data_IF_226552448625
#
_entry.id   IF_226552448625
#
_cell.length_a   1.000
_cell.length_b   1.000
_cell.length_c   1.000
_cell.angle_alpha   90.00
_cell.angle_beta   90.00
_cell.angle_gamma   90.00
#
_symmetry.space_group_name_H-M   'P 1'
#
loop_
_entity.id
_entity.type
_entity.pdbx_description
1 polymer ?
#
# COMPACT_ATOMS: atom_id res chain seq x y z
N UNK A 1 6.04 -3.61 -18.63
CA UNK A 1 4.88 -3.91 -17.65
C UNK A 1 4.12 -3.08 -17.76
N UNK A 2 2.54 -3.10 -18.11
CA UNK A 2 1.70 -2.38 -18.52
C UNK A 2 0.84 -2.93 -17.02
N UNK A 3 0.65 -2.14 -15.35
CA UNK A 3 -0.18 -2.40 -14.40
C UNK A 3 -1.36 -3.28 -14.43
N UNK A 4 -1.78 -2.70 -15.85
CA UNK A 4 -3.24 -2.72 -15.92
C UNK A 4 -3.92 -4.38 -16.59
N UNK A 5 -2.88 -4.02 -18.11
CA UNK A 5 -3.20 -5.65 -18.46
C UNK A 5 -2.54 -7.06 -17.72
N UNK A 6 -1.23 -6.36 -16.66
CA UNK A 6 -0.51 -7.60 -16.43
C UNK A 6 -1.08 -7.90 -14.85
N UNK A 7 -1.70 -7.29 -13.84
CA UNK A 7 -2.16 -6.99 -12.51
C UNK A 7 -3.24 -8.73 -12.76
N UNK A 8 -4.20 -9.04 -13.91
CA UNK A 8 -5.06 -10.25 -13.37
C UNK A 8 -4.07 -11.54 -13.26
N UNK A 9 -3.24 -11.71 -14.44
CA UNK A 9 -2.08 -12.62 -14.76
C UNK A 9 -1.27 -12.74 -13.25
N UNK A 10 -1.18 -11.76 -12.98
CA UNK A 10 0.42 -11.31 -11.24
C UNK A 10 -0.48 -12.21 -10.28
N UNK A 11 -1.97 -11.39 -10.58
CA UNK A 11 -3.16 -11.79 -8.97
C UNK A 11 -3.40 -13.44 -8.97
N UNK A 12 -3.47 -13.84 -10.05
CA UNK A 12 -3.74 -15.59 -10.27
C UNK A 12 -2.47 -16.18 -9.96
N UNK A 13 -1.43 -15.57 -10.39
CA UNK A 13 -0.25 -16.47 -10.14
C UNK A 13 0.04 -16.00 -8.50
N UNK A 14 -0.87 -15.08 -7.83
CA UNK A 14 -0.01 -14.94 -6.42
C UNK A 14 -0.43 -16.34 -5.21
N UNK A 15 0.20 -16.75 -4.08
CA UNK A 15 0.08 -17.76 -3.65
C UNK A 15 -1.49 -17.20 -2.19
N UNK A 16 -1.82 -18.72 -2.06
CA UNK A 16 -2.90 -18.04 -1.45
C UNK A 16 -2.71 -18.51 -0.33
N UNK A 17 -1.28 -18.57 0.16
CA UNK A 17 -1.29 -19.18 1.56
C UNK A 17 -0.19 -17.80 2.20
N UNK A 18 -0.23 -16.90 3.03
CA UNK A 18 0.20 -15.72 3.29
C UNK A 18 2.02 -15.92 3.83
N UNK A 19 2.74 -15.55 3.43
CA UNK A 19 3.94 -15.51 3.71
C UNK A 19 4.55 -16.05 4.90
N UNK A 20 4.80 -16.92 5.15
CA UNK A 20 5.62 -17.13 7.01
C UNK A 20 6.59 -16.53 7.35
N UNK A 21 6.94 -15.07 7.13
CA UNK A 21 7.77 -14.13 7.27
C UNK A 21 7.05 -13.48 8.24
N UNK A 22 7.98 -13.04 10.00
CA UNK A 22 6.93 -12.49 10.59
C UNK A 22 6.71 -11.04 10.28
N UNK A 23 5.28 -10.62 10.60
CA UNK A 23 5.50 -9.36 9.88
C UNK A 23 4.99 -8.14 11.20
N UNK A 24 5.88 -7.06 11.58
CA UNK A 24 5.34 -6.40 12.62
C UNK A 24 4.84 -5.10 11.90
N UNK A 25 4.14 -4.43 12.63
CA UNK A 25 3.46 -2.94 12.41
C UNK A 25 4.45 -1.65 11.92
N UNK A 26 5.73 -1.87 12.13
CA UNK A 26 7.17 -1.22 11.60
C UNK A 26 7.63 -2.13 10.54
N UNK A 27 7.28 -3.26 10.03
CA UNK A 27 7.96 -3.32 8.57
C UNK A 27 7.32 -2.80 7.17
N UNK A 28 7.89 -2.40 6.39
CA UNK A 28 7.81 -1.82 5.23
C UNK A 28 6.47 -2.45 4.28
N UNK A 29 5.49 -1.75 4.01
CA UNK A 29 4.38 -1.74 3.16
C UNK A 29 4.36 -1.15 1.91
N UNK A 30 4.43 -0.02 1.76
CA UNK A 30 4.33 0.58 0.54
C UNK A 30 5.13 1.75 0.45
N UNK A 31 6.41 1.62 -0.45
CA UNK A 31 7.10 2.46 -1.11
C UNK A 31 6.75 3.26 -2.44
N UNK A 32 6.11 4.89 -2.26
CA UNK A 32 5.85 5.61 -2.79
C UNK A 32 6.72 6.84 -3.36
N UNK A 33 7.19 6.75 -4.53
CA UNK A 33 7.88 7.99 -5.41
C UNK A 33 6.91 9.03 -6.01
N UNK A 34 7.81 10.07 -5.70
CA UNK A 34 6.93 11.21 -6.38
C UNK A 34 7.51 11.89 -7.96
N UNK A 35 7.20 12.30 -8.83
CA UNK A 35 8.10 12.70 -9.71
C UNK A 35 9.45 13.89 -9.60
N UNK A 36 8.99 14.73 -8.22
CA UNK A 36 10.09 15.27 -7.66
C UNK A 36 10.70 16.62 -8.42
N UNK A 37 10.63 17.92 -8.38
CA UNK A 37 11.20 18.88 -9.43
C UNK A 37 12.54 19.17 -8.68
N UNK A 38 13.46 18.18 -7.96
CA UNK A 38 14.65 18.20 -7.55
C UNK A 38 15.60 17.35 -8.22
N UNK A 39 15.42 16.77 -9.44
CA UNK A 39 16.15 15.75 -10.17
C UNK A 39 15.83 14.25 -9.22
N UNK A 40 16.62 13.90 -8.92
CA UNK A 40 16.31 12.12 -8.35
C UNK A 40 15.21 12.04 -7.38
N UNK A 41 14.62 11.14 -7.97
CA UNK A 41 13.07 11.10 -6.93
C UNK A 41 13.39 10.41 -5.76
N UNK A 42 12.96 10.42 -4.54
CA UNK A 42 13.20 10.43 -3.18
C UNK A 42 11.91 9.46 -2.82
N UNK A 43 12.14 7.84 -2.59
CA UNK A 43 10.84 7.18 -1.93
C UNK A 43 10.92 7.15 -0.69
N UNK A 44 9.36 6.91 -0.34
CA UNK A 44 9.01 7.54 0.67
C UNK A 44 8.40 5.86 1.25
N UNK A 45 9.21 5.75 1.99
CA UNK A 45 9.12 4.02 2.51
C UNK A 45 7.57 3.80 3.69
N UNK A 46 6.92 3.72 3.56
CA UNK A 46 5.70 3.62 4.74
C UNK A 46 5.17 2.32 5.10
N UNK A 47 5.62 1.87 6.47
CA UNK A 47 4.99 0.66 7.42
C UNK A 47 3.73 0.44 7.19
N UNK A 48 3.43 -0.65 7.57
CA UNK A 48 2.17 -0.81 7.96
C UNK A 48 1.23 -0.24 8.83
N UNK A 49 1.75 0.25 10.20
CA UNK A 49 1.54 1.20 10.88
C UNK A 49 1.51 2.79 10.49
N UNK A 50 1.98 3.02 9.72
CA UNK A 50 1.52 4.41 9.13
C UNK A 50 0.49 4.29 7.75
N UNK A 51 0.13 3.43 7.62
CA UNK A 51 -1.32 3.04 6.70
C UNK A 51 -2.23 2.87 7.08
N UNK A 52 -2.45 2.23 8.72
CA UNK A 52 -3.48 1.65 9.70
C UNK A 52 -3.60 3.33 10.43
N UNK A 53 -2.56 4.01 10.19
CA UNK A 53 -2.81 5.32 11.21
C UNK A 53 -3.52 6.38 10.08
N UNK A 54 -2.89 6.52 9.20
CA UNK A 54 -3.80 7.39 7.76
C UNK A 54 -5.26 6.89 7.25
N UNK A 55 -5.37 5.69 7.32
CA UNK A 55 -7.36 4.52 7.44
C UNK A 55 -7.80 5.44 8.59
N UNK A 56 -7.14 5.31 9.66
CA UNK A 56 -8.01 5.85 10.17
C UNK A 56 -8.81 7.26 11.07
N UNK A 57 -7.38 8.23 10.42
CA UNK A 57 -7.90 9.13 10.21
C UNK A 57 -8.72 9.70 9.19
N UNK A 58 -8.60 9.30 7.35
CA UNK A 58 -9.28 9.35 6.72
C UNK A 58 -10.64 8.84 6.53
N UNK A 59 -10.82 7.78 7.75
CA UNK A 59 -12.13 7.48 7.86
C UNK A 59 -13.11 8.63 8.83
N UNK A 60 -12.53 8.83 9.96
CA UNK A 60 -12.95 10.28 10.87
C UNK A 60 -13.20 11.28 10.15
N UNK A 61 -12.46 11.79 8.71
CA UNK A 61 -12.49 13.09 8.01
C UNK A 61 -13.51 12.99 7.31
N UNK A 62 -13.61 11.84 6.21
CA UNK A 62 -14.06 11.93 5.17
C UNK A 62 -15.49 10.80 5.49
N UNK A 63 -15.90 10.47 6.50
CA UNK A 63 -17.39 9.90 7.05
C UNK A 63 -17.24 8.65 6.16
N UNK A 64 -16.04 7.88 6.06
CA UNK A 64 -16.41 6.89 5.42
C UNK A 64 -17.46 5.66 6.27
N UNK A 65 -18.47 5.13 5.42
CA UNK A 65 -19.13 4.47 5.84
C UNK A 65 -18.69 3.07 6.05
N UNK A 66 -19.09 2.08 7.10
CA UNK A 66 -18.50 0.79 7.27
C UNK A 66 -18.86 -0.53 6.06
N UNK A 67 -20.01 0.41 5.40
CA UNK A 67 -20.53 -0.81 4.56
C UNK A 67 -20.26 -0.48 3.06
N UNK A 68 -19.24 0.69 3.13
CA UNK A 68 -17.91 0.76 1.91
C UNK A 68 -18.69 0.55 0.56
N UNK A 69 -19.65 1.55 -0.29
CA UNK A 69 -19.34 1.49 -1.61
C UNK A 69 -18.42 2.51 -1.93
#
# INVERSE_FOLDING_TARGET
>A
MDLHADYPAWREAASAKAPEQPITPDTPALMLYTSGTTGRPKGAVLSHRNLSYMNRMAGELWDFPADGV
#
